data_IF_428904491639
#
_entry.id   IF_428904491639
#
_cell.length_a   1.000
_cell.length_b   1.000
_cell.length_c   1.000
_cell.angle_alpha   90.00
_cell.angle_beta   90.00
_cell.angle_gamma   90.00
#
_symmetry.space_group_name_H-M   'P 1'
#
loop_
_entity.id
_entity.type
_entity.pdbx_description
1 polymer ?
#
# COMPACT_ATOMS: atom_id res chain seq x y z
N UNK A 1 -12.10 -39.45 -21.79
CA UNK A 1 -10.72 -39.44 -22.18
C UNK A 1 -10.26 -37.85 -23.13
N UNK A 2 -9.20 -37.37 -22.50
CA UNK A 2 -8.76 -36.41 -23.43
C UNK A 2 -8.50 -36.26 -24.44
N UNK A 3 -9.06 -35.18 -25.73
CA UNK A 3 -8.88 -35.78 -27.08
C UNK A 3 -7.60 -35.41 -27.59
N UNK A 4 -6.62 -34.55 -26.38
CA UNK A 4 -5.14 -33.80 -26.70
C UNK A 4 -4.28 -35.00 -26.46
N UNK A 5 -4.12 -35.51 -25.37
CA UNK A 5 -3.41 -35.95 -25.07
C UNK A 5 -3.80 -37.20 -24.74
N UNK A 6 -4.94 -38.05 -25.20
CA UNK A 6 -5.62 -39.19 -24.38
C UNK A 6 -5.94 -39.52 -22.84
N UNK A 7 -5.50 -38.75 -22.27
CA UNK A 7 -5.38 -38.94 -20.67
C UNK A 7 -7.16 -39.43 -20.55
N UNK A 8 -7.33 -40.50 -19.58
CA UNK A 8 -8.57 -40.83 -18.71
C UNK A 8 -8.58 -40.18 -17.58
N UNK A 9 -10.14 -39.25 -17.62
CA UNK A 9 -10.21 -38.83 -16.47
C UNK A 9 -11.39 -39.13 -15.92
N UNK A 10 -11.63 -38.81 -14.72
CA UNK A 10 -13.15 -39.11 -13.96
C UNK A 10 -14.46 -38.79 -14.57
N UNK A 11 -13.98 -37.80 -14.75
CA UNK A 11 -15.61 -36.84 -14.74
C UNK A 11 -15.85 -35.69 -16.02
N UNK A 12 -16.78 -35.53 -16.37
CA UNK A 12 -17.11 -34.40 -17.30
C UNK A 12 -16.32 -33.17 -16.52
N UNK A 13 -16.51 -32.70 -15.79
CA UNK A 13 -15.99 -31.61 -14.87
C UNK A 13 -14.18 -31.66 -14.57
N UNK A 14 -14.03 -32.83 -14.74
CA UNK A 14 -12.39 -33.34 -14.46
C UNK A 14 -11.93 -32.72 -15.84
N UNK A 15 -12.52 -33.17 -16.57
CA UNK A 15 -12.42 -33.20 -18.64
C UNK A 15 -12.13 -32.04 -18.94
N UNK A 16 -13.34 -30.59 -18.20
CA UNK A 16 -13.18 -29.40 -18.73
C UNK A 16 -11.89 -28.45 -18.28
N UNK A 17 -11.39 -28.94 -16.60
CA UNK A 17 -10.12 -28.13 -16.03
C UNK A 17 -9.17 -28.85 -16.72
N UNK A 18 -9.12 -29.94 -17.10
CA UNK A 18 -7.84 -30.46 -17.95
C UNK A 18 -7.67 -29.86 -19.09
N UNK A 19 -8.54 -29.38 -19.66
CA UNK A 19 -8.47 -29.09 -21.25
C UNK A 19 -7.96 -27.50 -21.14
N UNK A 20 -7.89 -26.62 -20.01
CA UNK A 20 -7.74 -25.54 -19.70
C UNK A 20 -6.08 -25.84 -19.93
N UNK A 21 -5.19 -26.64 -19.57
CA UNK A 21 -3.57 -26.87 -19.81
C UNK A 21 -3.47 -27.22 -20.62
N UNK A 22 -4.36 -27.34 -22.04
CA UNK A 22 -3.82 -27.75 -23.58
C UNK A 22 -4.13 -26.10 -24.23
N UNK A 23 -4.79 -25.18 -23.63
CA UNK A 23 -4.87 -24.11 -24.63
C UNK A 23 -3.58 -23.71 -24.31
N UNK A 24 -2.89 -23.03 -25.91
CA UNK A 24 -1.95 -22.92 -26.09
C UNK A 24 -1.77 -21.13 -25.72
N UNK A 25 -2.49 -20.65 -25.29
CA UNK A 25 -2.98 -18.87 -24.71
C UNK A 25 -2.41 -18.83 -23.49
N UNK A 26 -0.93 -19.56 -23.89
CA UNK A 26 0.01 -19.09 -22.78
C UNK A 26 0.29 -18.02 -21.36
N UNK A 27 -0.85 -18.02 -20.51
CA UNK A 27 -0.34 -17.61 -19.04
C UNK A 27 -1.69 -17.78 -18.54
N UNK A 28 -1.61 -19.02 -17.82
CA UNK A 28 -2.45 -19.50 -16.27
C UNK A 28 -1.56 -18.21 -15.20
N UNK A 29 -1.63 -17.07 -15.26
CA UNK A 29 -1.16 -16.18 -13.94
C UNK A 29 -2.18 -16.18 -13.13
N UNK A 30 -1.45 -16.16 -11.83
CA UNK A 30 -2.49 -15.21 -11.32
C UNK A 30 -3.18 -13.64 -11.08
N UNK A 31 -4.72 -13.71 -10.84
CA UNK A 31 -5.43 -12.42 -11.11
C UNK A 31 -4.69 -11.29 -10.14
N UNK A 32 -4.14 -11.77 -8.90
CA UNK A 32 -3.83 -10.84 -8.13
C UNK A 32 -2.31 -10.73 -7.79
N UNK A 33 -1.29 -11.31 -8.34
CA UNK A 33 -0.10 -11.06 -7.86
C UNK A 33 0.35 -10.91 -9.02
N UNK A 34 0.11 -11.62 -10.63
CA UNK A 34 0.66 -12.08 -11.83
C UNK A 34 1.29 -13.05 -11.83
N UNK A 35 1.96 -14.13 -10.73
CA UNK A 35 2.45 -14.70 -11.22
C UNK A 35 2.12 -16.49 -11.85
N UNK A 36 3.34 -16.54 -12.98
CA UNK A 36 2.82 -17.83 -13.40
C UNK A 36 2.99 -19.01 -12.62
N UNK A 37 1.64 -19.89 -14.12
CA UNK A 37 2.02 -21.16 -13.15
C UNK A 37 2.02 -22.25 -14.35
N UNK A 38 2.62 -23.26 -13.68
CA UNK A 38 3.06 -24.25 -14.41
C UNK A 38 2.44 -25.75 -14.64
N UNK A 39 1.87 -25.46 -13.48
CA UNK A 39 1.14 -27.08 -12.90
C UNK A 39 -0.17 -26.52 -11.61
N UNK A 40 -1.19 -27.58 -11.86
CA UNK A 40 -2.62 -27.68 -11.49
C UNK A 40 -2.35 -27.35 -9.80
N UNK A 41 -1.27 -28.31 -9.47
CA UNK A 41 -1.19 -28.36 -7.79
C UNK A 41 -0.47 -26.75 -7.06
N UNK A 42 -0.45 -26.18 -7.70
CA UNK A 42 0.05 -24.45 -7.73
C UNK A 42 -1.31 -23.29 -6.99
N UNK A 43 -2.15 -23.87 -7.62
CA UNK A 43 -3.56 -22.53 -8.03
C UNK A 43 -4.83 -23.51 -7.57
N UNK A 44 -5.42 -22.17 -6.95
CA UNK A 44 -7.33 -22.84 -6.45
C UNK A 44 -8.23 -21.86 -7.68
N UNK A 45 -9.22 -22.61 -8.20
CA UNK A 45 -10.54 -22.24 -8.86
C UNK A 45 -11.60 -21.44 -8.30
N UNK A 46 -11.93 -22.10 -6.36
CA UNK A 46 -12.92 -21.88 -5.94
C UNK A 46 -13.47 -20.52 -5.99
N UNK A 47 -14.61 -20.54 -6.61
CA UNK A 47 -15.32 -19.04 -5.90
C UNK A 47 -15.01 -17.90 -5.78
N UNK A 48 -14.07 -17.53 -6.96
CA UNK A 48 -13.99 -15.46 -6.80
C UNK A 48 -15.24 -14.69 -7.41
N UNK A 49 -16.39 -15.18 -7.38
CA UNK A 49 -17.31 -14.56 -7.97
C UNK A 49 -18.01 -13.19 -6.73
N UNK A 50 -17.49 -13.43 -5.66
CA UNK A 50 -18.19 -12.34 -4.49
C UNK A 50 -17.46 -11.71 -3.49
N UNK A 51 -16.01 -11.55 -3.75
CA UNK A 51 -14.99 -11.25 -3.45
C UNK A 51 -14.47 -10.04 -4.13
N UNK A 52 -14.49 -10.11 -5.94
CA UNK A 52 -13.83 -9.56 -6.66
C UNK A 52 -14.81 -8.54 -7.72
N UNK A 53 -15.69 -7.23 -7.21
CA UNK A 53 -16.24 -6.42 -7.65
C UNK A 53 -15.55 -6.13 -8.69
N UNK A 54 -15.55 -6.14 -10.13
CA UNK A 54 -14.47 -5.29 -11.22
C UNK A 54 -14.07 -3.86 -10.93
N UNK A 55 -15.01 -3.25 -9.67
CA UNK A 55 -14.50 -1.47 -9.44
C UNK A 55 -13.35 -1.96 -9.11
N UNK A 56 -12.81 -2.84 -8.23
CA UNK A 56 -11.78 -2.67 -7.19
C UNK A 56 -10.25 -2.98 -7.40
N UNK A 57 -10.31 -2.98 -8.72
CA UNK A 57 -8.97 -3.67 -9.17
C UNK A 57 -7.91 -2.53 -9.32
N UNK A 58 -6.62 -2.37 -8.74
CA UNK A 58 -5.82 -0.78 -9.02
C UNK A 58 -5.55 -0.87 -10.52
N UNK A 59 -5.14 0.38 -11.11
CA UNK A 59 -4.94 0.26 -12.77
C UNK A 59 -3.40 -0.01 -12.40
N UNK A 60 -2.87 -0.89 -13.22
CA UNK A 60 -1.07 -1.37 -13.56
C UNK A 60 -0.67 -0.62 -13.87
N UNK A 61 -0.27 0.67 -13.06
CA UNK A 61 1.12 1.33 -13.42
C UNK A 61 2.59 0.99 -14.04
N UNK A 62 2.45 1.51 -15.43
CA UNK A 62 3.00 1.61 -15.88
C UNK A 62 4.82 1.94 -14.57
N UNK A 63 6.20 1.44 -15.08
CA UNK A 63 7.15 2.40 -15.11
C UNK A 63 8.38 1.10 -15.56
N UNK A 64 9.25 1.26 -16.99
CA UNK A 64 10.48 0.68 -17.25
C UNK A 64 11.68 1.49 -16.76
N UNK A 65 12.76 1.09 -17.00
CA UNK A 65 13.07 1.31 -18.93
C UNK A 65 14.15 -0.49 -19.09
N UNK A 66 14.02 0.15 -20.49
CA UNK A 66 14.95 -0.22 -21.63
C UNK A 66 15.23 -1.71 -21.53
N UNK A 67 15.33 -2.49 -22.76
CA UNK A 67 15.37 -1.49 -24.00
C UNK A 67 14.69 -2.40 -25.49
N UNK A 68 14.75 -2.30 -26.69
CA UNK A 68 14.59 -2.87 -27.66
C UNK A 68 13.42 -3.32 -28.22
N UNK A 69 12.72 -2.74 -29.32
CA UNK A 69 12.09 -3.49 -30.56
C UNK A 69 10.62 -3.59 -30.60
N UNK A 70 9.42 -2.52 -30.69
CA UNK A 70 9.07 -2.70 -31.97
C UNK A 70 8.21 -3.77 -32.01
N UNK A 71 6.73 -4.22 -31.10
CA UNK A 71 5.39 -4.51 -31.59
C UNK A 71 4.39 -3.83 -30.77
N UNK A 72 3.28 -3.20 -31.77
CA UNK A 72 2.27 -2.66 -30.94
C UNK A 72 0.98 -3.72 -30.22
N UNK A 73 1.74 -4.06 -29.20
CA UNK A 73 0.77 -4.76 -28.08
C UNK A 73 -0.19 -3.90 -28.38
N UNK A 74 -0.91 -3.91 -28.79
CA UNK A 74 -2.53 -3.38 -28.31
C UNK A 74 -2.60 -3.98 -26.95
N UNK A 75 -3.34 -3.10 -25.75
CA UNK A 75 -3.78 -3.92 -24.46
C UNK A 75 -4.74 -4.28 -24.69
N UNK A 76 -4.67 -5.91 -25.10
CA UNK A 76 -6.06 -6.62 -24.82
C UNK A 76 -6.70 -6.73 -23.55
N UNK A 77 -7.58 -6.30 -23.20
CA UNK A 77 -8.58 -6.32 -21.95
C UNK A 77 -8.55 -7.99 -21.54
N UNK A 78 -8.14 -8.29 -19.94
CA UNK A 78 -7.71 -9.74 -20.05
C UNK A 78 -8.97 -10.66 -20.74
N UNK A 79 -8.88 -11.31 -21.21
CA UNK A 79 -9.80 -12.10 -22.27
C UNK A 79 -10.26 -13.32 -21.14
N UNK A 80 -11.07 -13.50 -20.38
CA UNK A 80 -11.44 -14.62 -19.14
C UNK A 80 -11.88 -15.66 -20.30
N UNK A 81 -11.37 -16.86 -20.44
CA UNK A 81 -11.86 -17.71 -20.56
C UNK A 81 -13.10 -18.35 -19.37
N UNK A 82 -14.16 -17.90 -19.64
CA UNK A 82 -15.42 -18.48 -18.88
C UNK A 82 -15.71 -18.02 -17.52
N UNK A 83 -14.64 -16.70 -17.09
CA UNK A 83 -15.29 -15.95 -16.11
C UNK A 83 -14.70 -16.77 -14.98
N UNK A 84 -13.77 -17.66 -14.96
CA UNK A 84 -12.78 -17.92 -13.76
C UNK A 84 -11.29 -17.35 -13.78
N UNK A 85 -11.56 -16.43 -12.28
CA UNK A 85 -9.95 -16.13 -11.69
C UNK A 85 -9.08 -17.21 -11.27
N UNK A 86 -7.91 -17.39 -11.36
CA UNK A 86 -7.09 -17.97 -10.99
C UNK A 86 -6.13 -17.46 -9.48
N UNK A 87 -6.15 -17.97 -9.04
CA UNK A 87 -5.01 -17.81 -7.57
C UNK A 87 -4.27 -18.63 -7.06
N UNK A 88 -2.76 -18.02 -6.50
CA UNK A 88 -2.06 -19.24 -6.06
C UNK A 88 -2.59 -19.23 -4.80
N UNK A 89 -2.42 -21.00 -4.28
CA UNK A 89 -2.69 -20.99 -2.97
C UNK A 89 -2.01 -20.78 -1.72
N UNK A 90 -0.83 -19.86 -2.24
CA UNK A 90 -0.14 -19.18 -1.41
C UNK A 90 -0.16 -17.70 -1.38
N UNK A 91 -0.94 -17.18 -2.14
CA UNK A 91 -0.82 -16.08 -2.79
C UNK A 91 -1.58 -14.56 -1.30
N UNK A 92 -0.36 -14.14 -0.84
CA UNK A 92 -0.28 -13.24 0.58
C UNK A 92 -0.82 -12.36 0.00
N UNK A 93 -1.32 -11.49 -1.47
CA UNK A 93 -1.78 -10.30 -2.13
C UNK A 93 -3.69 -10.87 -1.91
N UNK A 94 -3.37 -11.75 -2.05
CA UNK A 94 -5.39 -12.19 -2.19
C UNK A 94 -5.43 -12.82 -0.91
N UNK A 95 -4.62 -12.98 -0.31
CA UNK A 95 -5.16 -13.29 1.68
C UNK A 95 -5.45 -11.87 2.52
N UNK A 96 -4.29 -10.83 2.04
CA UNK A 96 -4.84 -9.41 2.46
C UNK A 96 -5.54 -8.90 2.01
N UNK A 97 -6.47 -9.09 0.16
CA UNK A 97 -7.78 -8.85 0.24
C UNK A 97 -8.78 -9.27 1.00
N UNK A 98 -8.73 -10.60 1.14
CA UNK A 98 -9.90 -11.12 2.00
C UNK A 98 -9.83 -10.55 3.04
N UNK A 99 -8.63 -10.15 3.75
CA UNK A 99 -8.76 -9.30 5.20
C UNK A 99 -9.65 -8.27 5.54
N UNK A 100 -9.08 -7.45 3.73
CA UNK A 100 -9.43 -6.46 4.03
C UNK A 100 -10.84 -6.03 3.87
N UNK A 101 -11.53 -7.64 3.00
CA UNK A 101 -13.14 -7.41 2.86
C UNK A 101 -13.61 -8.35 3.40
N UNK A 102 -13.42 -8.31 5.00
CA UNK A 102 -13.70 -9.13 6.28
C UNK A 102 -15.00 -7.93 6.23
N UNK A 103 -15.92 -8.10 7.10
CA UNK A 103 -16.96 -7.44 7.23
C UNK A 103 -16.90 -6.50 7.98
N UNK A 104 -15.97 -7.23 9.00
CA UNK A 104 -15.45 -5.82 10.39
C UNK A 104 -14.71 -4.86 9.83
N UNK A 105 -13.14 -5.48 9.24
CA UNK A 105 -13.39 -4.43 8.35
C UNK A 105 -13.42 -3.29 7.48
N UNK A 106 -14.07 -3.58 7.01
CA UNK A 106 -15.15 -2.93 5.37
C UNK A 106 -16.43 -2.07 6.64
N UNK A 107 -16.92 -2.42 7.85
CA UNK A 107 -17.98 -1.62 8.96
C UNK A 107 -16.50 -0.82 9.23
N UNK A 108 -15.73 -1.04 10.05
CA UNK A 108 -14.19 -0.18 10.56
C UNK A 108 -14.48 0.99 9.64
N UNK A 109 -13.72 0.63 8.63
CA UNK A 109 -13.72 1.78 7.11
C UNK A 109 -14.78 2.52 7.19
N UNK A 110 -15.92 2.28 6.72
CA UNK A 110 -16.88 3.02 6.34
C UNK A 110 -17.33 3.88 7.80
N UNK A 111 -17.38 3.50 9.32
CA UNK A 111 -17.71 4.19 10.26
C UNK A 111 -16.36 5.43 10.45
N UNK A 112 -15.32 4.87 10.07
CA UNK A 112 -14.34 6.00 9.94
C UNK A 112 -14.06 7.06 8.81
N UNK A 113 -14.64 6.93 7.83
CA UNK A 113 -14.83 7.15 6.25
C UNK A 113 -16.05 8.57 6.50
N UNK A 114 -17.05 8.02 7.38
CA UNK A 114 -18.36 8.70 7.97
C UNK A 114 -18.32 8.92 9.28
N UNK A 115 -17.06 9.36 9.95
CA UNK A 115 -17.01 9.94 11.08
C UNK A 115 -17.51 11.57 11.54
N UNK A 116 -18.10 12.02 11.80
CA UNK A 116 -18.62 13.53 12.04
C UNK A 116 -17.19 13.96 12.10
N UNK A 117 -17.02 15.48 12.29
CA UNK A 117 -16.35 16.01 12.37
C UNK A 117 -15.52 16.68 13.74
N UNK A 118 -16.34 16.49 14.43
CA UNK A 118 -16.13 16.92 15.94
C UNK A 118 -15.75 15.57 16.53
N UNK A 119 -16.19 14.47 16.53
CA UNK A 119 -16.10 13.59 17.05
C UNK A 119 -14.72 12.73 16.41
N UNK A 120 -14.53 12.93 14.85
CA UNK A 120 -13.23 12.39 14.52
C UNK A 120 -12.15 13.90 15.41
N UNK A 121 -11.93 14.88 15.56
CA UNK A 121 -11.02 15.53 16.36
C UNK A 121 -11.41 15.54 18.00
N UNK A 122 -11.98 14.85 18.59
CA UNK A 122 -12.22 14.54 19.87
C UNK A 122 -11.55 13.11 20.00
N UNK A 123 -11.63 12.38 19.14
CA UNK A 123 -10.76 11.40 18.64
C UNK A 123 -9.38 11.47 18.76
N UNK A 124 -8.80 12.31 17.81
CA UNK A 124 -7.51 12.62 17.75
C UNK A 124 -7.00 13.24 18.84
N UNK A 125 -8.20 14.22 19.31
CA UNK A 125 -7.14 14.59 20.66
C UNK A 125 -6.82 13.94 21.85
N UNK A 126 -7.72 12.66 22.13
CA UNK A 126 -7.72 11.80 22.98
C UNK A 126 -6.47 10.78 22.49
N UNK A 127 -6.73 10.49 21.20
CA UNK A 127 -5.01 9.89 20.74
C UNK A 127 -3.71 10.56 21.00
N UNK A 128 -3.79 12.29 20.62
CA UNK A 128 -2.89 12.86 21.21
C UNK A 128 -2.29 12.87 22.53
N UNK A 129 -3.14 12.94 23.45
CA UNK A 129 -2.86 13.09 24.72
C UNK A 129 -3.01 11.97 25.51
N UNK A 130 -3.06 10.78 24.99
CA UNK A 130 -2.75 9.65 25.26
C UNK A 130 -1.01 9.05 24.85
N UNK A 131 -0.79 9.77 23.54
CA UNK A 131 1.16 9.68 22.91
C UNK A 131 1.38 10.38 24.02
N UNK A 132 1.21 11.65 24.16
CA UNK A 132 1.71 12.46 25.26
C UNK A 132 1.95 11.98 26.82
N UNK A 133 1.07 11.37 27.18
CA UNK A 133 0.41 10.65 28.35
C UNK A 133 2.29 9.63 28.58
N UNK A 134 1.87 8.65 27.59
CA UNK A 134 2.84 7.33 27.61
C UNK A 134 4.01 8.76 27.05
N UNK A 135 4.70 9.57 26.83
CA UNK A 135 6.11 10.72 26.51
C UNK A 135 6.76 10.73 27.38
N UNK A 136 5.74 10.90 28.50
CA UNK A 136 6.08 11.83 29.67
C UNK A 136 6.44 11.20 30.75
N UNK A 137 5.48 9.85 30.70
CA UNK A 137 5.86 8.41 31.48
C UNK A 137 6.51 7.68 31.20
N UNK A 138 7.70 7.82 29.87
CA UNK A 138 8.61 6.78 29.58
C UNK A 138 9.76 6.77 30.14
N UNK A 139 10.33 5.62 30.71
CA UNK A 139 11.45 5.71 31.20
C UNK A 139 12.84 6.11 30.36
N UNK A 140 13.92 6.75 31.12
CA UNK A 140 14.79 7.01 30.16
C UNK A 140 15.54 5.63 28.88
N UNK A 141 15.43 4.41 29.65
CA UNK A 141 15.51 3.69 29.03
C UNK A 141 14.76 3.29 27.55
N UNK A 142 13.57 3.44 27.84
CA UNK A 142 12.91 3.42 26.79
C UNK A 142 12.87 3.89 25.79
N UNK A 143 13.00 5.33 26.81
CA UNK A 143 13.21 6.57 25.66
C UNK A 143 14.14 5.89 24.17
N UNK A 144 15.34 5.52 25.04
CA UNK A 144 16.29 5.91 24.15
C UNK A 144 16.08 4.07 22.93
N UNK A 145 15.24 3.20 23.21
CA UNK A 145 14.92 2.17 22.57
C UNK A 145 14.15 3.27 21.24
N UNK A 146 12.98 3.52 22.09
CA UNK A 146 12.52 4.63 20.56
C UNK A 146 12.95 5.43 19.83
N UNK A 147 13.99 5.96 20.56
CA UNK A 147 14.98 7.29 19.64
C UNK A 147 15.89 5.79 18.73
N UNK A 148 16.03 5.09 19.12
CA UNK A 148 17.08 4.19 18.25
C UNK A 148 15.18 3.22 16.91
N UNK A 149 14.92 2.86 17.51
CA UNK A 149 13.60 2.38 16.34
C UNK A 149 13.85 3.60 15.37
N UNK A 150 13.14 5.13 16.16
CA UNK A 150 12.80 6.01 15.05
C UNK A 150 14.62 6.39 13.97
N UNK A 151 15.36 6.15 14.85
CA UNK A 151 16.67 6.69 13.58
C UNK A 151 16.69 5.43 12.81
N UNK A 152 16.09 4.12 12.68
CA UNK A 152 16.79 2.96 12.02
C UNK A 152 15.54 2.82 10.97
N UNK A 153 14.08 2.97 11.76
CA UNK A 153 13.10 3.35 10.72
C UNK A 153 13.32 4.47 9.40
N UNK A 154 13.80 5.61 10.15
CA UNK A 154 14.12 6.64 8.76
C UNK A 154 15.44 6.17 7.90
N UNK A 155 16.75 5.55 8.69
CA UNK A 155 17.55 4.81 8.14
C UNK A 155 16.95 3.79 6.80
N UNK A 156 16.09 2.98 7.00
CA UNK A 156 15.10 2.23 5.79
C UNK A 156 14.30 3.14 5.02
N UNK A 157 13.76 3.89 6.20
CA UNK A 157 13.00 4.78 4.93
C UNK A 157 13.84 5.57 3.80
N UNK A 158 15.18 6.27 4.28
CA UNK A 158 15.88 6.88 2.83
C UNK A 158 16.71 6.13 2.18
N UNK A 159 16.75 4.29 2.27
CA UNK A 159 17.24 3.34 1.89
C UNK A 159 16.43 3.24 0.28
N UNK A 160 15.00 3.42 0.55
CA UNK A 160 14.00 3.21 -0.45
C UNK A 160 14.06 4.16 -1.00
N UNK A 161 14.07 5.49 -0.64
CA UNK A 161 13.44 6.50 -1.60
C UNK A 161 14.00 5.97 -3.32
N UNK A 162 13.11 6.52 -4.03
CA UNK A 162 13.51 6.68 -5.29
C UNK A 162 14.08 8.37 -4.93
N UNK A 163 14.62 8.89 -6.50
CA UNK A 163 16.00 9.82 -6.60
C UNK A 163 14.87 11.11 -6.55
N UNK A 164 13.50 10.77 -6.79
CA UNK A 164 12.50 12.00 -7.55
C UNK A 164 11.43 12.20 -5.67
N UNK A 165 11.78 11.16 -4.74
CA UNK A 165 11.45 11.27 -3.85
C UNK A 165 11.98 12.02 -2.86
N UNK A 166 13.75 11.82 -3.05
CA UNK A 166 14.85 11.95 -2.46
C UNK A 166 14.64 13.56 -2.50
N UNK A 167 14.53 14.07 -3.91
CA UNK A 167 14.76 15.35 -4.29
C UNK A 167 13.87 16.11 -3.69
N UNK A 168 12.41 15.77 -3.82
CA UNK A 168 11.31 16.32 -3.07
C UNK A 168 11.45 16.67 -1.14
N UNK A 169 11.86 15.09 -0.68
CA UNK A 169 12.29 15.81 0.51
C UNK A 169 13.20 16.61 0.91
N UNK A 170 13.99 16.33 0.20
CA UNK A 170 15.60 17.95 -0.13
C UNK A 170 14.75 19.07 -0.27
N UNK A 171 14.23 19.18 -1.12
CA UNK A 171 13.44 20.95 -1.01
C UNK A 171 12.45 21.35 0.16
N UNK A 172 11.49 20.23 0.77
CA UNK A 172 11.07 20.22 1.78
C UNK A 172 12.04 20.73 2.79
N UNK A 173 13.39 19.97 2.96
CA UNK A 173 13.76 20.15 4.36
C UNK A 173 14.82 22.12 4.24
N UNK A 174 14.80 22.34 2.71
CA UNK A 174 15.50 23.43 2.90
C UNK A 174 14.60 24.43 2.83
N UNK A 175 13.28 24.18 2.59
CA UNK A 175 12.31 25.24 2.87
C UNK A 175 11.77 25.36 4.13
N UNK A 176 11.86 24.55 5.18
CA UNK A 176 12.09 24.39 6.55
C UNK A 176 12.54 24.93 6.94
N UNK A 177 14.31 24.98 6.91
CA UNK A 177 14.87 25.72 7.70
C UNK A 177 15.27 26.92 7.18
N UNK A 178 14.65 27.56 5.81
CA UNK A 178 14.50 28.99 5.36
C UNK A 178 13.30 29.61 6.26
N UNK A 179 12.27 29.05 6.32
CA UNK A 179 11.42 29.17 7.25
C UNK A 179 11.92 29.10 8.58
N UNK A 180 11.94 28.40 9.02
CA UNK A 180 13.10 28.53 10.46
C UNK A 180 13.84 29.14 10.76
N UNK A 181 14.66 29.90 10.26
CA UNK A 181 15.28 31.30 10.35
C UNK A 181 14.64 32.55 10.27
N UNK A 182 13.70 32.15 9.24
CA UNK A 182 12.90 33.55 9.35
C UNK A 182 12.27 33.55 10.42
N UNK A 183 11.43 32.81 10.97
CA UNK A 183 10.73 32.32 12.47
C UNK A 183 11.90 33.17 13.53
N UNK A 184 12.52 32.46 13.38
CA UNK A 184 13.87 32.42 14.54
C UNK A 184 14.57 34.72 14.60
N UNK A 185 14.32 35.09 12.67
CA UNK A 185 14.75 36.43 13.32
C UNK A 185 13.50 37.70 13.51
N UNK A 186 12.68 36.57 13.22
CA UNK A 186 11.08 37.51 13.89
C UNK A 186 10.66 37.50 15.41
N UNK A 187 10.76 36.20 15.87
CA UNK A 187 10.95 36.34 17.22
C UNK A 187 12.40 37.23 18.10
N UNK A 188 13.38 36.95 17.42
CA UNK A 188 14.50 38.30 17.86
C UNK A 188 14.21 39.35 17.50
N UNK A 189 13.66 39.91 16.78
CA UNK A 189 13.14 41.04 16.34
C UNK A 189 11.95 42.01 17.45
N UNK A 190 11.03 41.12 17.53
CA UNK A 190 9.90 40.86 18.48
C UNK A 190 10.37 40.68 19.85
N UNK A 191 11.06 40.19 20.59
CA UNK A 191 12.09 40.50 21.79
C UNK A 191 13.11 41.45 21.77
N UNK A 192 13.39 42.28 20.73
CA UNK A 192 14.04 43.53 20.65
C UNK A 192 13.21 44.59 21.39
N UNK A 193 11.90 44.27 20.32
CA UNK A 193 11.02 45.51 20.43
C UNK A 193 10.75 45.99 21.84
N UNK A 194 9.64 44.80 22.49
CA UNK A 194 9.72 44.67 23.82
C UNK A 194 10.42 45.10 25.43
N UNK A 195 11.88 44.43 24.50
CA UNK A 195 12.64 44.58 25.36
C UNK A 195 13.38 46.41 25.85
N UNK A 196 12.98 46.70 24.48
CA UNK A 196 13.44 48.29 24.44
C UNK A 196 11.98 49.19 24.76
N UNK A 197 10.93 48.79 24.88
CA UNK A 197 9.66 49.66 25.71
C UNK A 197 9.68 49.21 27.05
N UNK A 198 9.92 48.33 27.38
CA UNK A 198 10.71 47.95 29.14
C UNK A 198 11.32 49.18 29.77
N UNK A 199 12.60 49.66 28.91
CA UNK A 199 13.74 50.44 29.03
C UNK A 199 13.37 52.09 28.87
N UNK A 200 12.16 52.54 27.95
CA UNK A 200 11.47 53.66 28.09
C UNK A 200 10.88 54.37 29.02
N UNK A 201 10.37 53.27 30.52
CA UNK A 201 9.42 53.54 31.58
C UNK A 201 10.05 54.08 32.84
N UNK A 202 11.57 54.48 32.80
CA UNK A 202 12.13 55.25 33.84
C UNK A 202 12.47 56.18 33.48
#
# INVERSE_FOLDING_TARGET
MCPVCGRALSSPGSLGRHLLIHSEDQRSNCAVCGARFTSHATFNSEKLPEVLNMESLPPAHSEGPSSAEGKDIAFSPPVYPAGILLVCNNCAAYRKLLEAQTPSVRKWALRRQNEPLEVRLQRLERERTAKKSRRDNETPEEREVRRMRDREAKRLQRMQETDEQRARRLQRDREAKRLKRRLEKMDMMLRAQFGQNSSSLH
#
